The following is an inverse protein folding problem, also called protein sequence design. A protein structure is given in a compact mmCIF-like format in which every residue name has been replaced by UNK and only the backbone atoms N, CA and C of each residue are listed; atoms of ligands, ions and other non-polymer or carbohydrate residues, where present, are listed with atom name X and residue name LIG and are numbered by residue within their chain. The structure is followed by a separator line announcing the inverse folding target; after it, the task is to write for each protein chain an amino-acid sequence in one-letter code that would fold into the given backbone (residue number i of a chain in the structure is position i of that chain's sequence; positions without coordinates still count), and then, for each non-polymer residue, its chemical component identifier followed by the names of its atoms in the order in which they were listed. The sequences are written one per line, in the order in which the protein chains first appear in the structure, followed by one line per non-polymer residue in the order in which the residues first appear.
data_IF_213754795506
#
_entry.id   IF_213754795506
#
_cell.length_a   1.000
_cell.length_b   1.000
_cell.length_c   1.000
_cell.angle_alpha   90.00
_cell.angle_beta   90.00
_cell.angle_gamma   90.00
#
_symmetry.space_group_name_H-M   'P 1'
#
loop_
_entity.id
_entity.type
_entity.pdbx_description
1 polymer ?
#
# COMPACT_ATOMS: atom_id res chain seq x y z
N UNK A 1 16.18 1.36 -19.79
CA UNK A 1 16.99 0.76 -19.14
C UNK A 1 16.20 -0.14 -17.67
N UNK A 2 16.63 -1.38 -17.68
CA UNK A 2 15.82 -1.90 -16.44
C UNK A 2 15.72 -1.29 -14.89
N UNK A 3 14.58 -1.10 -14.85
CA UNK A 3 13.96 -0.38 -13.69
C UNK A 3 14.75 -1.18 -11.71
N UNK A 4 15.96 -0.27 -11.52
CA UNK A 4 16.18 -1.20 -10.32
C UNK A 4 15.58 -2.40 -9.82
N UNK A 5 15.07 -2.83 -9.76
CA UNK A 5 13.92 -3.95 -8.80
C UNK A 5 14.39 -3.61 -7.37
N UNK A 6 15.51 -3.15 -6.36
CA UNK A 6 15.47 -3.09 -5.31
C UNK A 6 14.77 -1.38 -5.13
N UNK A 7 15.23 -0.25 -5.81
CA UNK A 7 14.27 0.68 -5.53
C UNK A 7 13.03 0.90 -5.62
N UNK A 8 12.24 -0.40 -7.01
CA UNK A 8 10.66 -0.43 -7.06
C UNK A 8 10.14 -1.14 -6.04
N UNK A 9 11.02 -2.01 -5.21
CA UNK A 9 10.28 -2.60 -3.97
C UNK A 9 10.09 -1.94 -3.16
N UNK A 10 11.41 -0.87 -2.51
CA UNK A 10 11.85 -0.28 -2.15
C UNK A 10 10.59 0.95 -2.06
N UNK A 11 10.59 1.00 -3.08
CA UNK A 11 8.97 2.29 -3.41
C UNK A 11 7.54 2.00 -2.89
N UNK A 12 7.66 0.75 -3.54
CA UNK A 12 6.25 0.38 -2.91
C UNK A 12 6.05 -0.07 -1.23
N UNK A 13 6.81 -0.77 -1.26
CA UNK A 13 6.95 -1.07 0.50
C UNK A 13 6.57 0.28 1.15
N UNK A 14 7.13 1.61 0.76
CA UNK A 14 7.00 2.84 1.24
C UNK A 14 5.99 3.32 1.29
N UNK A 15 5.29 3.33 -0.05
CA UNK A 15 3.84 3.69 -0.07
C UNK A 15 2.77 2.80 1.11
N UNK A 16 3.07 1.36 0.89
CA UNK A 16 2.20 0.44 1.46
C UNK A 16 2.22 0.57 2.94
N UNK A 17 3.39 1.03 3.96
CA UNK A 17 3.82 1.18 5.01
C UNK A 17 2.95 2.62 5.09
N UNK A 18 3.26 3.96 4.34
CA UNK A 18 2.24 5.05 4.77
C UNK A 18 0.82 4.62 4.40
N UNK A 19 0.35 3.79 3.76
CA UNK A 19 -1.12 3.20 3.51
C UNK A 19 -1.19 2.36 5.21
N UNK A 20 -0.24 1.94 5.31
CA UNK A 20 -0.61 1.24 6.35
C UNK A 20 -1.05 2.03 8.03
N UNK A 21 -0.04 2.76 8.07
CA UNK A 21 -0.19 3.89 8.95
C UNK A 21 -1.33 4.65 9.04
N UNK A 22 -1.74 5.14 7.78
CA UNK A 22 -3.30 6.28 7.53
C UNK A 22 -4.15 5.87 7.93
N UNK A 23 -4.31 3.65 7.51
CA UNK A 23 -5.47 3.16 8.17
C UNK A 23 -5.73 3.08 9.31
N UNK A 24 -4.61 2.60 10.24
CA UNK A 24 -4.51 2.05 11.85
C UNK A 24 -5.03 3.46 12.47
N UNK A 25 -4.45 4.96 11.59
CA UNK A 25 -4.95 5.89 12.56
C UNK A 25 -6.56 6.69 12.06
N UNK A 26 -7.65 6.06 11.42
CA UNK A 26 -8.56 5.95 10.25
C UNK A 26 -9.20 4.59 10.94
N UNK A 27 -9.11 3.80 11.86
CA UNK A 27 -9.96 2.21 11.47
C UNK A 27 -11.55 3.12 12.70
N UNK A 28 -11.16 3.67 13.97
CA UNK A 28 -12.42 3.81 14.31
C UNK A 28 -12.88 4.80 14.00
N UNK A 29 -12.70 5.40 12.60
CA UNK A 29 -13.47 6.93 12.15
C UNK A 29 -14.48 5.95 10.89
N UNK A 30 -15.74 5.83 11.56
CA UNK A 30 -16.87 5.13 10.35
C UNK A 30 -17.20 5.96 9.53
N UNK A 31 -16.62 7.60 9.96
CA UNK A 31 -17.19 8.26 8.52
C UNK A 31 -16.49 8.07 7.42
N UNK A 32 -15.14 7.59 7.51
CA UNK A 32 -14.00 7.41 6.66
C UNK A 32 -14.31 6.50 5.41
N UNK A 33 -14.52 6.38 4.21
CA UNK A 33 -14.66 5.62 3.11
C UNK A 33 -13.77 5.55 2.75
N UNK A 34 -12.55 6.04 2.78
CA UNK A 34 -11.46 6.13 1.66
C UNK A 34 -10.23 5.92 3.00
N UNK A 35 -9.59 5.66 2.89
CA UNK A 35 -8.47 4.70 3.98
C UNK A 35 -6.96 5.74 3.60
N UNK A 36 -6.46 5.66 2.29
CA UNK A 36 -5.42 5.86 1.32
C UNK A 36 -5.65 5.91 0.14
N UNK A 37 -4.39 6.95 -0.82
CA UNK A 37 -4.29 6.74 -2.48
C UNK A 37 -3.37 7.17 -2.01
N UNK A 38 -2.52 6.34 -3.09
CA UNK A 38 -1.09 6.84 -3.33
C UNK A 38 -0.82 6.01 -4.51
N UNK A 39 0.46 6.30 -5.50
CA UNK A 39 0.51 5.56 -6.18
C UNK A 39 1.95 4.70 -6.53
N UNK A 40 1.95 4.02 -7.32
CA UNK A 40 2.69 2.75 -7.65
C UNK A 40 3.08 2.40 -9.41
N UNK A 41 4.13 1.57 -9.33
CA UNK A 41 4.51 1.05 -10.64
C UNK A 41 3.59 0.76 -11.61
N UNK A 42 2.75 1.14 -12.78
CA UNK A 42 1.76 0.49 -14.00
C UNK A 42 2.20 -1.05 -13.90
N UNK A 43 3.59 -1.28 -13.85
CA UNK A 43 4.52 -2.60 -14.09
C UNK A 43 4.89 -2.95 -12.79
N UNK A 44 4.46 -4.06 -12.37
CA UNK A 44 5.27 -4.95 -11.07
C UNK A 44 6.09 -5.61 -11.70
N UNK A 45 7.35 -5.38 -12.17
CA UNK A 45 8.21 -6.58 -13.51
C UNK A 45 8.70 -7.17 -11.84
N UNK A 46 9.31 -7.27 -11.15
CA UNK A 46 9.81 -8.06 -9.94
C UNK A 46 9.04 -9.12 -9.41
N UNK A 47 9.45 -10.28 -8.93
CA UNK A 47 8.28 -11.38 -7.86
C UNK A 47 8.43 -10.94 -6.95
N UNK A 48 9.21 -10.06 -6.54
CA UNK A 48 8.93 -10.06 -5.02
C UNK A 48 8.49 -8.50 -4.71
N UNK A 49 7.94 -7.76 -5.52
CA UNK A 49 7.07 -6.56 -5.94
C UNK A 49 6.04 -7.12 -6.07
N UNK A 50 5.37 -8.13 -7.03
CA UNK A 50 4.38 -8.58 -6.85
C UNK A 50 3.79 -9.56 -6.15
N UNK A 51 4.60 -10.23 -5.68
CA UNK A 51 4.69 -10.92 -3.79
C UNK A 51 4.22 -10.19 -3.16
N UNK A 52 5.06 -8.56 -2.49
CA UNK A 52 4.78 -7.70 -1.73
C UNK A 52 3.25 -7.14 -1.98
N UNK A 53 2.88 -6.55 -3.11
CA UNK A 53 1.74 -6.31 -3.38
C UNK A 53 0.59 -7.50 -3.18
N UNK A 54 0.81 -8.41 -3.46
CA UNK A 54 -0.37 -9.99 -3.32
C UNK A 54 -0.84 -10.14 -1.96
N UNK A 55 0.30 -10.07 -0.98
CA UNK A 55 0.15 -9.91 0.55
C UNK A 55 -0.89 -8.47 1.21
N UNK A 56 -0.29 -7.72 0.50
CA UNK A 56 -0.80 -6.15 0.87
C UNK A 56 -2.21 -6.56 0.84
N UNK A 57 -2.39 -6.62 -0.56
CA UNK A 57 -4.41 -7.02 -0.99
C UNK A 57 -4.68 -7.88 0.02
N UNK A 58 -4.13 -8.91 -0.02
CA UNK A 58 -4.89 -9.98 1.29
C UNK A 58 -5.04 -9.20 2.69
N UNK A 59 -4.16 -9.15 3.27
CA UNK A 59 -4.17 -8.44 4.59
C UNK A 59 -5.14 -7.31 4.62
N UNK A 60 -5.55 -6.60 3.36
CA UNK A 60 -6.67 -5.45 3.42
C UNK A 60 -8.10 -6.38 3.81
N UNK A 61 -7.94 -7.35 2.31
CA UNK A 61 -9.43 -7.88 2.67
C UNK A 61 -9.56 -8.61 3.91
N UNK A 62 -8.81 -9.00 4.52
CA UNK A 62 -9.07 -9.48 6.30
C UNK A 62 -9.58 -8.84 6.84
N UNK A 63 -9.31 -7.86 6.92
CA UNK A 63 -10.20 -6.23 7.90
C UNK A 63 -11.21 -5.22 7.26
N UNK A 64 -11.85 -6.21 5.93
CA UNK A 64 -12.57 -5.14 5.71
C UNK A 64 -12.38 -4.39 3.85
N UNK A 65 -11.08 -3.94 3.86
CA UNK A 65 -10.37 -3.14 3.08
C UNK A 65 -10.45 -3.61 2.17
N UNK A 66 -10.63 -2.77 0.49
CA UNK A 66 -10.28 -3.45 -0.74
C UNK A 66 -9.17 -2.31 -1.53
N UNK A 67 -8.29 -2.61 -2.20
CA UNK A 67 -7.24 -2.18 -3.22
C UNK A 67 -8.23 -2.24 -4.50
N UNK A 68 -8.08 -0.47 -5.38
CA UNK A 68 -9.08 -0.07 -6.49
C UNK A 68 -7.72 0.60 -6.67
N UNK A 69 -7.21 -0.36 -8.15
CA UNK A 69 -6.64 0.59 -9.23
C UNK A 69 -6.90 1.32 -10.02
N UNK A 70 -6.98 2.53 -10.12
CA UNK A 70 -7.59 3.59 -11.04
C UNK A 70 -7.21 3.49 -12.29
N UNK A 71 -6.29 2.85 -12.65
CA UNK A 71 -5.53 3.00 -14.11
C UNK A 71 -4.20 4.24 -13.34
N UNK A 72 -3.82 4.25 -15.15
CA UNK A 72 -2.49 5.37 -15.13
C UNK A 72 -2.93 6.65 -14.27
N UNK A 73 -1.71 7.64 -14.11
CA UNK A 73 -2.79 9.22 -13.56
C UNK A 73 -2.40 9.84 -14.52
N UNK A 74 -1.84 9.92 -15.65
CA UNK A 74 -1.97 10.53 -17.00
C UNK A 74 -1.77 9.14 -18.79
N UNK A 75 -2.11 9.19 -19.76
CA UNK A 75 -1.76 8.17 -20.48
C UNK A 75 0.03 7.77 -20.45
N UNK A 76 0.82 9.11 -20.79
CA UNK A 76 2.15 8.38 -20.21
C UNK A 76 2.72 7.94 -19.62
N UNK A 77 2.12 8.10 -18.31
CA UNK A 77 2.15 7.59 -16.77
C UNK A 77 2.62 6.34 -16.76
N UNK A 78 4.01 5.95 -16.38
CA UNK A 78 4.29 4.66 -15.96
C UNK A 78 3.81 4.22 -14.17
N UNK A 79 3.13 5.13 -13.80
CA UNK A 79 2.33 5.16 -12.52
C UNK A 79 0.80 4.59 -12.44
N UNK A 80 0.40 4.18 -11.63
CA UNK A 80 -1.26 3.69 -11.27
C UNK A 80 -1.94 4.61 -10.41
N UNK A 81 -3.10 5.07 -10.34
CA UNK A 81 -3.14 5.55 -8.96
C UNK A 81 -4.47 4.50 -8.42
N UNK A 82 -3.60 4.31 -6.92
CA UNK A 82 -4.22 3.36 -5.86
C UNK A 82 -5.16 3.96 -4.67
N UNK A 83 -6.55 3.46 -4.82
CA UNK A 83 -7.27 3.81 -3.79
C UNK A 83 -7.41 2.89 -2.55
N UNK A 84 -7.20 3.31 -1.56
CA UNK A 84 -7.60 2.06 -0.11
C UNK A 84 -8.72 2.37 0.36
N UNK A 85 -10.17 1.49 0.70
CA UNK A 85 -11.39 1.95 0.54
C UNK A 85 -11.98 0.99 1.63
N UNK A 86 -13.01 1.02 2.00
CA UNK A 86 -14.06 -0.29 2.59
C UNK A 86 -14.83 -0.96 1.61
N UNK A 87 -14.80 -1.96 1.85
CA UNK A 87 -15.23 -2.85 0.53
C UNK A 87 -16.45 -3.19 0.42
N UNK A 88 -16.69 -2.64 0.04
CA UNK A 88 -18.55 -2.62 -0.35
C UNK A 88 -19.31 -4.40 -1.21
N UNK A 89 -18.47 -5.35 -1.42
CA UNK A 89 -18.17 -6.52 -2.23
C UNK A 89 -18.37 -7.35 -1.10
N UNK A 90 -19.26 -8.93 -1.94
CA UNK A 90 -18.58 -9.77 -0.88
C UNK A 90 -17.16 -10.08 -0.56
N UNK A 91 -16.81 -10.39 0.61
CA UNK A 91 -15.55 -10.69 0.94
C UNK A 91 -15.55 -12.14 1.09
N UNK A 92 -14.38 -12.90 0.28
CA UNK A 92 -14.33 -14.59 0.71
C UNK A 92 -14.62 -15.09 1.79
N UNK A 93 -15.28 -15.85 1.87
CA UNK A 93 -16.04 -16.45 2.84
C UNK A 93 -15.06 -17.83 4.06
N UNK A 94 -14.04 -17.52 3.05
CA UNK A 94 -12.93 -18.22 3.80
C UNK A 94 -11.45 -17.35 4.30
N UNK A 95 -11.50 -16.15 4.75
CA UNK A 95 -10.79 -14.53 5.25
C UNK A 95 -11.74 -14.99 6.75
N UNK A 96 -10.47 -15.44 7.41
CA UNK A 96 -10.40 -14.77 8.81
C UNK A 96 -10.82 -13.26 8.93
N UNK A 97 -11.97 -12.74 9.04
CA UNK A 97 -11.54 -11.53 9.06
C UNK A 97 -11.22 -10.63 11.09
N UNK A 98 -10.97 -10.10 10.82
CA UNK A 98 -11.11 -8.84 11.97
C UNK A 98 -11.88 -8.22 12.21
N UNK A 99 -13.06 -7.98 13.18
CA UNK A 99 -14.03 -7.48 13.65
C UNK A 99 -13.60 -6.52 14.00
N UNK A 100 -13.45 -6.36 15.14
CA UNK A 100 -13.06 -4.72 15.86
C UNK A 100 -12.05 -3.76 14.96
N UNK A 101 -11.91 -2.34 15.42
CA UNK A 101 -10.61 -1.41 14.63
C UNK A 101 -9.06 -2.09 15.50
N UNK A 102 -9.16 -2.40 17.01
CA UNK A 102 -8.28 -3.02 17.81
C UNK A 102 -7.78 -4.33 17.52
N UNK A 103 -8.17 -5.34 17.12
CA UNK A 103 -7.77 -6.36 16.48
C UNK A 103 -7.19 -6.02 14.86
N UNK A 104 -7.64 -5.18 14.26
CA UNK A 104 -7.50 -4.96 13.03
C UNK A 104 -6.51 -4.52 13.02
N UNK A 105 -6.07 -3.60 13.64
CA UNK A 105 -4.60 -2.64 13.94
C UNK A 105 -3.64 -3.19 14.68
N UNK A 106 -3.98 -4.13 15.83
CA UNK A 106 -3.17 -5.42 16.16
C UNK A 106 -2.57 -6.18 15.33
N UNK A 107 -3.17 -6.99 13.92
CA UNK A 107 -3.54 -7.75 12.59
C UNK A 107 -2.64 -6.66 11.61
N UNK A 108 -2.48 -5.36 11.40
CA UNK A 108 -2.55 -4.44 10.34
C UNK A 108 -0.21 -4.88 11.26
N UNK A 109 -0.11 -4.58 12.63
CA UNK A 109 0.95 -3.83 13.13
C UNK A 109 1.99 -5.40 13.63
N UNK A 110 1.27 -6.92 13.31
CA UNK A 110 1.83 -7.60 13.51
C UNK A 110 2.61 -8.10 11.92
N UNK A 111 1.67 -8.11 10.92
CA UNK A 111 2.01 -8.38 9.25
C UNK A 111 2.96 -7.07 8.89
N UNK A 112 2.72 -5.64 9.16
CA UNK A 112 4.09 -4.90 8.80
C UNK A 112 4.51 -4.61 10.25
N UNK A 113 5.51 -5.51 10.78
CA UNK A 113 6.68 -5.11 11.34
C UNK A 113 7.18 -4.26 11.28
N UNK A 114 7.43 -3.18 12.39
CA UNK A 114 8.26 -2.23 12.49
C UNK A 114 7.27 -1.25 11.87
N UNK A 115 5.88 -1.18 11.42
CA UNK A 115 5.17 0.19 10.46
C UNK A 115 4.94 1.35 11.75
N UNK A 116 4.69 1.00 13.59
CA UNK A 116 4.87 1.56 14.51
C UNK A 116 6.07 2.46 15.04
N UNK A 117 7.00 1.90 14.65
CA UNK A 117 8.19 2.04 14.68
C UNK A 117 9.07 3.15 13.69
N UNK A 118 8.34 3.20 12.56
CA UNK A 118 9.12 3.83 11.45
C UNK A 118 8.33 5.49 11.86
N UNK A 119 9.05 6.32 11.50
CA UNK A 119 8.56 7.81 11.94
C UNK A 119 7.68 7.92 10.12
N UNK A 120 6.39 8.74 10.62
CA UNK A 120 6.08 8.84 8.95
C UNK A 120 7.48 10.00 8.30
N UNK A 121 7.91 10.85 8.86
CA UNK A 121 9.16 12.03 7.69
C UNK A 121 9.99 10.68 7.61
N UNK A 122 10.52 10.03 8.24
CA UNK A 122 11.45 8.74 7.56
C UNK A 122 10.63 8.06 6.31
N UNK A 123 9.49 7.41 6.22
CA UNK A 123 9.02 7.06 5.56
C UNK A 123 8.95 7.86 4.04
N UNK A 124 8.24 9.22 4.34
CA UNK A 124 8.13 10.14 3.27
C UNK A 124 9.24 10.20 3.03
N UNK A 125 10.29 10.89 3.59
CA UNK A 125 11.68 10.71 2.97
C UNK A 125 12.52 9.94 1.82
N UNK A 126 12.16 8.41 2.91
CA UNK A 126 12.46 7.14 1.62
C UNK A 126 11.79 6.90 0.23
N UNK A 127 9.97 7.74 0.62
CA UNK A 127 9.92 7.63 -0.88
C UNK A 127 10.12 8.41 -1.68
N UNK A 128 10.44 10.09 -1.26
CA UNK A 128 11.02 10.86 -2.09
C UNK A 128 12.31 10.40 -2.32
N UNK A 129 13.44 9.77 -2.15
CA UNK A 129 14.56 9.25 -2.14
C UNK A 129 13.73 8.02 -3.52
N UNK A 130 13.43 6.88 -3.23
CA UNK A 130 13.20 5.97 -4.43
C UNK A 130 12.25 6.40 -5.40
N UNK A 131 11.32 7.49 -4.89
CA UNK A 131 10.74 8.52 -6.45
C UNK A 131 11.84 9.05 -7.28
N UNK A 132 12.53 9.84 -6.78
CA UNK A 132 14.28 10.46 -7.20
C UNK A 132 14.74 9.43 -7.88
N UNK A 133 15.12 8.20 -7.37
CA UNK A 133 15.65 7.43 -8.16
C UNK A 133 15.27 6.59 -9.32
N UNK A 134 14.00 6.32 -8.70
CA UNK A 134 13.06 5.72 -9.93
C UNK A 134 12.78 6.92 -11.08
N UNK A 135 13.15 8.01 -11.54
CA UNK A 135 12.45 8.87 -12.07
C UNK A 135 14.18 9.53 -12.56
N UNK A 136 15.25 9.58 -12.15
CA UNK A 136 16.22 10.32 -12.59
C UNK A 136 17.10 9.24 -13.35
N UNK A 137 16.89 7.86 -12.86
CA UNK A 137 17.48 7.22 -14.06
C UNK A 137 16.93 7.01 -15.81
N UNK A 138 16.63 7.94 -15.85
CA UNK A 138 15.84 7.95 -16.94
C UNK A 138 16.48 8.23 -18.48
N UNK A 139 17.62 9.07 -18.13
CA UNK A 139 18.65 10.11 -19.55
C UNK A 139 19.87 9.10 -19.18
#
# INVERSE_FOLDING_TARGET
MPKNKDTQYRYVKTQIYLSVKNIIKHLDDESQYVYSTFVIPSDFLSKDVRRLWKQYETALNKIGLAVHNLGKTNPDSELDLIVIKSNTGELDANLIKYDTSESQAEFLKQEYKRVDELDVSYLINSRAKSEEKYFLNRD
#
